data_IF_901678878967
#
_entry.id   IF_901678878967
#
_cell.length_a   1.000
_cell.length_b   1.000
_cell.length_c   1.000
_cell.angle_alpha   90.00
_cell.angle_beta   90.00
_cell.angle_gamma   90.00
#
_symmetry.space_group_name_H-M   'P 1'
#
loop_
_entity.id
_entity.type
_entity.pdbx_description
1 polymer ?
#
# COMPACT_ATOMS: atom_id res chain seq x y z
N UNK A 1 -27.45 2.52 6.96
CA UNK A 1 -27.20 3.22 6.35
C UNK A 1 -25.64 3.12 6.07
N UNK A 2 -25.05 2.37 4.98
CA UNK A 2 -23.20 2.16 4.98
C UNK A 2 -22.85 3.24 4.99
N UNK A 3 -22.11 3.14 6.48
CA UNK A 3 -21.37 4.60 6.16
C UNK A 3 -19.81 4.46 5.85
N UNK A 4 -19.37 4.66 4.58
CA UNK A 4 -18.21 4.61 4.17
C UNK A 4 -17.07 6.13 5.26
N UNK A 5 -16.59 5.08 5.93
CA UNK A 5 -15.45 6.21 6.91
C UNK A 5 -14.38 6.23 6.19
N UNK A 6 -13.81 7.52 5.91
CA UNK A 6 -12.57 7.82 5.42
C UNK A 6 -11.46 8.56 6.02
N UNK A 7 -10.77 7.88 6.61
CA UNK A 7 -9.52 8.43 7.18
C UNK A 7 -8.05 8.78 6.84
N UNK A 8 -8.25 10.09 6.24
CA UNK A 8 -7.11 10.99 5.75
C UNK A 8 -5.70 10.87 6.47
N UNK A 9 -4.50 10.59 5.82
CA UNK A 9 -3.28 10.56 6.78
C UNK A 9 -2.16 11.22 5.74
N UNK A 10 -1.81 12.49 6.12
CA UNK A 10 -0.84 13.26 5.30
C UNK A 10 0.42 12.82 5.04
N UNK A 11 1.01 12.07 3.57
CA UNK A 11 1.92 11.79 3.75
C UNK A 11 2.65 12.48 2.57
N UNK A 12 3.51 13.33 2.86
CA UNK A 12 4.32 14.27 1.98
C UNK A 12 3.56 15.30 1.17
N UNK A 13 3.68 16.62 0.82
CA UNK A 13 3.51 17.41 -0.25
C UNK A 13 4.79 18.18 -0.76
N UNK A 14 5.15 17.97 -2.14
CA UNK A 14 5.49 19.15 -2.58
C UNK A 14 5.14 19.36 -4.08
N UNK A 15 4.61 20.09 -4.59
CA UNK A 15 4.53 21.28 -5.56
C UNK A 15 5.43 21.81 -6.46
N UNK A 16 6.20 22.81 -5.36
CA UNK A 16 7.34 23.57 -5.88
C UNK A 16 8.37 23.55 -4.36
N UNK A 17 8.95 24.48 -4.78
CA UNK A 17 10.41 24.68 -3.74
C UNK A 17 9.77 25.33 -2.05
N UNK A 18 8.98 25.96 -2.24
CA UNK A 18 8.46 26.84 -1.91
C UNK A 18 7.19 26.55 -0.94
N UNK A 19 6.19 25.08 -0.89
CA UNK A 19 5.16 24.90 -0.42
C UNK A 19 5.44 23.21 0.08
N UNK A 20 6.56 23.04 0.47
CA UNK A 20 6.85 21.60 1.31
C UNK A 20 5.52 21.55 2.34
N UNK A 21 5.35 20.23 2.74
CA UNK A 21 4.32 20.03 3.04
C UNK A 21 3.24 21.03 3.72
N UNK A 22 2.70 21.89 2.68
CA UNK A 22 1.05 22.70 2.54
C UNK A 22 0.25 21.38 2.21
N UNK A 23 0.71 20.71 1.45
CA UNK A 23 -0.64 20.32 0.72
C UNK A 23 -0.68 18.88 1.17
N UNK A 24 -2.21 18.48 1.55
CA UNK A 24 -1.83 16.86 2.18
C UNK A 24 -2.14 15.92 1.06
N UNK A 25 -0.89 14.84 1.39
CA UNK A 25 -1.15 14.06 0.89
C UNK A 25 -1.33 12.85 1.43
N UNK A 26 -2.55 12.18 0.88
CA UNK A 26 -3.03 11.51 1.89
C UNK A 26 -3.06 9.49 1.42
N UNK A 27 -2.95 8.64 1.84
CA UNK A 27 -3.56 7.30 2.25
C UNK A 27 -4.71 7.00 2.64
N UNK A 28 -5.57 6.40 2.42
CA UNK A 28 -7.26 5.92 2.69
C UNK A 28 -7.66 4.86 3.61
N UNK A 29 -7.94 5.08 4.36
CA UNK A 29 -8.43 4.03 5.07
C UNK A 29 -10.09 3.58 4.77
N UNK A 30 -10.92 2.65 4.48
CA UNK A 30 -12.18 2.84 3.67
C UNK A 30 -12.51 1.34 4.56
N UNK A 31 -13.93 1.94 4.98
CA UNK A 31 -14.68 0.64 6.18
C UNK A 31 -16.01 0.75 5.07
N UNK A 32 -16.30 -0.34 5.38
CA UNK A 32 -18.08 -0.99 4.94
C UNK A 32 -18.54 -1.74 6.13
N UNK A 33 -19.79 -2.43 6.15
CA UNK A 33 -20.38 -3.28 6.98
C UNK A 33 -18.83 -4.98 6.81
N UNK A 34 -18.64 -5.01 5.36
CA UNK A 34 -17.52 -6.49 5.30
C UNK A 34 -16.03 -6.30 4.92
N UNK A 35 -15.59 -4.80 4.66
CA UNK A 35 -14.44 -5.11 4.40
C UNK A 35 -13.93 -3.66 5.06
N UNK A 36 -13.03 -3.58 5.21
CA UNK A 36 -12.02 -2.91 5.71
C UNK A 36 -10.84 -2.52 5.09
N UNK A 37 -10.26 -1.67 4.33
CA UNK A 37 -9.65 -1.52 3.24
C UNK A 37 -8.38 -0.26 3.60
N UNK A 38 -7.06 -0.70 2.81
CA UNK A 38 -6.58 0.69 3.07
C UNK A 38 -5.97 0.82 1.82
N UNK A 39 -5.62 1.46 1.38
CA UNK A 39 -5.06 2.02 0.01
C UNK A 39 -3.98 3.48 0.09
N UNK A 40 -2.66 3.16 0.27
CA UNK A 40 -1.58 3.85 0.16
C UNK A 40 -1.50 5.02 -0.77
N UNK A 41 -1.38 5.17 -1.56
CA UNK A 41 -1.19 6.04 -2.63
C UNK A 41 0.15 6.24 -3.05
N UNK A 42 0.69 7.14 -3.50
CA UNK A 42 2.60 7.11 -3.58
C UNK A 42 3.43 7.46 -2.36
N UNK A 43 3.28 6.50 -1.51
CA UNK A 43 4.23 6.58 -0.59
C UNK A 43 5.46 6.05 -0.22
N UNK A 44 6.36 6.50 0.27
CA UNK A 44 7.89 5.81 0.85
C UNK A 44 7.43 5.44 2.53
N UNK A 45 7.91 4.37 2.81
CA UNK A 45 8.13 3.61 4.18
C UNK A 45 8.54 4.39 4.66
N UNK A 46 7.94 4.19 6.07
CA UNK A 46 8.25 4.74 7.55
C UNK A 46 7.29 4.65 8.57
N UNK A 47 7.52 4.75 10.16
CA UNK A 47 7.23 4.42 11.32
C UNK A 47 5.27 4.76 11.14
N UNK A 48 4.74 6.03 10.12
CA UNK A 48 3.33 5.86 10.00
C UNK A 48 2.41 4.76 9.76
N UNK A 49 2.96 3.54 9.22
CA UNK A 49 2.00 2.84 9.14
C UNK A 49 2.11 1.75 10.18
N UNK A 50 2.92 1.34 11.06
CA UNK A 50 2.73 0.70 12.04
C UNK A 50 1.35 1.70 13.19
N UNK A 51 1.80 3.19 13.06
CA UNK A 51 0.79 4.24 13.93
C UNK A 51 -0.84 3.65 13.69
N UNK A 52 -0.59 3.96 11.97
CA UNK A 52 -2.16 3.37 11.37
C UNK A 52 -2.53 2.48 12.01
N UNK A 53 -1.90 1.21 11.45
CA UNK A 53 -2.40 -0.85 11.71
C UNK A 53 -2.85 -0.99 13.41
N UNK A 54 -1.90 0.70 13.99
CA UNK A 54 -2.23 0.66 15.66
C UNK A 54 -3.86 1.24 16.00
N UNK A 55 -4.12 2.66 15.21
CA UNK A 55 -5.00 2.93 15.30
C UNK A 55 -6.73 2.49 14.86
N UNK A 56 -6.37 2.08 13.50
CA UNK A 56 -7.15 1.81 12.47
C UNK A 56 -7.34 -0.14 12.16
N UNK A 57 -6.23 -0.49 12.22
CA UNK A 57 -6.11 -2.03 12.07
C UNK A 57 -6.90 -2.68 12.81
N UNK A 58 -6.85 -3.97 12.55
CA UNK A 58 -5.86 -4.67 11.41
C UNK A 58 -7.31 -4.57 10.24
N UNK A 59 -6.60 -4.33 8.71
CA UNK A 59 -7.04 -3.95 7.73
C UNK A 59 -7.50 -5.71 6.46
N UNK A 60 -8.33 -6.32 6.01
CA UNK A 60 -8.81 -6.81 5.32
C UNK A 60 -8.01 -7.02 4.06
N UNK A 61 -7.58 -5.70 3.64
CA UNK A 61 -6.37 -6.06 2.21
C UNK A 61 -6.38 -4.34 2.37
N UNK A 62 -4.61 -4.60 1.96
CA UNK A 62 -3.73 -2.94 1.73
C UNK A 62 -3.63 -2.81 0.03
N UNK A 63 -3.77 -2.12 -0.34
CA UNK A 63 -3.10 -1.45 -1.56
C UNK A 63 -1.56 -0.66 -1.49
N UNK A 64 -0.58 -1.30 -2.27
CA UNK A 64 0.68 -0.50 -1.58
C UNK A 64 1.25 -0.52 -3.34
N UNK A 65 1.84 0.75 -3.36
CA UNK A 65 2.82 1.10 -4.33
C UNK A 65 4.02 -0.01 -4.15
N UNK A 66 4.32 -0.42 -5.39
CA UNK A 66 5.50 -1.23 -5.67
C UNK A 66 6.94 -0.94 -6.92
N UNK A 67 6.50 0.31 -7.22
CA UNK A 67 6.94 0.54 -8.43
C UNK A 67 8.20 1.91 -7.92
N UNK A 68 8.65 3.02 -8.90
CA UNK A 68 9.34 4.09 -8.86
C UNK A 68 10.20 4.34 -7.60
N UNK A 69 10.81 2.92 -7.59
CA UNK A 69 11.70 3.06 -6.00
C UNK A 69 13.04 3.50 -6.48
N UNK A 70 13.68 3.24 -8.02
CA UNK A 70 14.99 4.00 -8.15
C UNK A 70 15.22 5.24 -8.67
N UNK A 71 16.41 5.93 -8.79
CA UNK A 71 17.13 5.79 -7.56
C UNK A 71 16.75 5.30 -6.32
N UNK A 72 17.04 5.09 -5.32
CA UNK A 72 16.90 5.22 -3.71
C UNK A 72 16.59 6.11 -3.38
N UNK A 73 17.87 7.00 -3.35
CA UNK A 73 18.50 8.12 -2.44
C UNK A 73 17.30 9.06 -2.94
N UNK A 74 16.82 9.24 -4.07
CA UNK A 74 15.40 10.03 -4.15
C UNK A 74 14.46 10.13 -4.72
N UNK A 75 13.73 8.32 -4.47
CA UNK A 75 12.56 8.17 -4.89
C UNK A 75 12.12 7.59 -3.29
N UNK A 76 13.10 7.23 -2.15
CA UNK A 76 12.53 6.54 -0.79
C UNK A 76 11.92 7.19 -0.06
N UNK A 77 12.04 8.27 -0.51
CA UNK A 77 10.84 9.48 0.44
C UNK A 77 9.56 9.47 0.00
N UNK A 78 9.39 9.41 -1.14
CA UNK A 78 8.08 9.09 -1.59
C UNK A 78 7.34 7.54 -2.45
N UNK A 79 8.62 6.73 -2.48
CA UNK A 79 7.91 5.47 -3.15
C UNK A 79 8.74 4.13 -2.33
N UNK A 80 8.08 3.24 -1.77
CA UNK A 80 8.50 1.97 -1.40
C UNK A 80 9.01 1.06 -2.45
N UNK A 81 10.22 0.23 -1.77
CA UNK A 81 10.68 -0.83 -2.31
C UNK A 81 9.61 -1.88 -2.26
N UNK A 82 9.35 -2.85 -3.36
CA UNK A 82 8.00 -4.45 -2.70
C UNK A 82 8.74 -4.15 -1.67
N UNK A 83 9.83 -5.04 -0.79
CA UNK A 83 10.12 -5.48 0.16
C UNK A 83 9.43 -4.54 1.38
N UNK A 84 9.78 -3.39 1.58
CA UNK A 84 9.30 -1.90 2.08
C UNK A 84 7.70 -2.00 2.11
N UNK A 85 6.66 -2.74 0.78
CA UNK A 85 5.38 -2.40 0.37
C UNK A 85 4.76 -3.74 1.58
N UNK A 86 5.75 -5.02 1.59
CA UNK A 86 5.08 -5.91 2.05
C UNK A 86 5.10 -5.26 3.87
N UNK A 87 6.54 -4.26 4.32
CA UNK A 87 6.39 -4.35 5.68
C UNK A 87 5.39 -3.63 6.06
N UNK A 88 5.07 -2.42 5.06
CA UNK A 88 3.89 -1.71 5.26
C UNK A 88 2.98 -2.38 6.00
N UNK A 89 2.46 -3.49 4.57
CA UNK A 89 1.50 -4.42 5.12
C UNK A 89 1.33 -5.16 6.23
N UNK A 90 2.70 -5.76 6.90
CA UNK A 90 2.75 -5.87 7.99
C UNK A 90 2.60 -4.90 9.43
N UNK A 91 2.79 -3.51 9.12
CA UNK A 91 3.10 -2.64 10.06
C UNK A 91 1.28 -2.39 10.11
N UNK A 92 0.49 -2.28 8.83
CA UNK A 92 -0.69 -1.99 9.27
C UNK A 92 -1.84 -3.35 9.66
N UNK A 93 -1.15 -4.37 10.01
CA UNK A 93 -2.22 -5.29 10.14
C UNK A 93 -3.08 -5.94 9.30
N UNK A 94 -2.04 -5.63 7.88
CA UNK A 94 -3.05 -6.43 6.94
C UNK A 94 -3.66 -7.88 6.66
N UNK A 95 -4.31 -8.39 6.40
CA UNK A 95 -4.22 -9.69 6.18
C UNK A 95 -3.69 -10.19 4.57
N UNK A 96 -4.04 -9.22 3.76
CA UNK A 96 -3.88 -9.32 2.31
C UNK A 96 -3.16 -7.97 1.83
N UNK A 97 -1.79 -8.63 0.82
CA UNK A 97 -1.50 -7.38 0.51
C UNK A 97 -1.88 -7.40 -1.07
N UNK A 98 -1.92 -5.64 -1.92
CA UNK A 98 -2.03 -5.89 -3.17
C UNK A 98 -0.70 -5.15 -3.77
N UNK A 99 -0.02 -5.77 -4.36
CA UNK A 99 1.16 -4.46 -5.23
C UNK A 99 0.52 -3.64 -6.26
N UNK A 100 0.18 -2.49 -6.75
CA UNK A 100 -0.16 -1.55 -7.50
C UNK A 100 1.38 -0.57 -7.55
N UNK A 101 0.85 1.13 -8.60
CA UNK A 101 1.62 1.19 -9.21
C UNK A 101 2.67 0.76 -9.70
N UNK A 102 3.04 -0.30 -10.88
CA UNK A 102 3.69 -1.00 -11.76
C UNK A 102 3.50 -1.16 -13.17
N UNK A 103 4.80 -1.49 -13.85
CA UNK A 103 4.25 -2.36 -15.44
C UNK A 103 3.47 -0.85 -16.05
N UNK A 104 2.95 0.36 -15.78
CA UNK A 104 2.27 1.20 -16.81
C UNK A 104 3.04 1.87 -16.98
N UNK A 105 3.80 2.51 -16.42
CA UNK A 105 4.75 3.70 -17.63
C UNK A 105 5.91 3.20 -16.88
N UNK A 106 7.40 3.75 -17.76
CA UNK A 106 8.33 3.78 -17.23
C UNK A 106 8.38 4.75 -16.80
N UNK A 107 8.66 5.20 -15.15
CA UNK A 107 8.69 6.67 -14.50
C UNK A 107 10.20 6.75 -13.72
N UNK A 108 11.28 5.47 -13.53
CA UNK A 108 12.51 5.41 -12.86
C UNK A 108 13.00 4.29 -13.54
N UNK A 109 14.18 4.39 -12.88
CA UNK A 109 15.47 3.29 -13.78
C UNK A 109 15.08 1.43 -13.29
N UNK A 110 14.20 1.07 -12.49
CA UNK A 110 14.04 -0.43 -12.11
C UNK A 110 13.48 -0.61 -13.41
N UNK A 111 13.94 -1.75 -13.70
CA UNK A 111 12.94 -3.30 -14.82
C UNK A 111 11.28 -3.06 -14.63
N UNK A 112 10.80 -2.86 -15.70
CA UNK A 112 9.39 -2.51 -15.08
C UNK A 112 8.59 -3.63 -14.82
N UNK A 113 9.32 -5.03 -14.83
CA UNK A 113 8.71 -6.38 -14.38
C UNK A 113 9.39 -6.83 -12.95
N UNK A 114 10.11 -6.00 -13.01
CA UNK A 114 10.86 -6.45 -11.44
C UNK A 114 9.80 -6.43 -10.47
N UNK A 115 9.35 -5.24 -10.12
CA UNK A 115 8.33 -4.74 -8.92
C UNK A 115 7.62 -6.20 -8.14
N UNK A 116 7.00 -6.45 -9.51
CA UNK A 116 5.89 -8.04 -9.26
C UNK A 116 6.58 -9.21 -8.12
N UNK A 117 8.06 -9.37 -9.03
CA UNK A 117 8.76 -10.74 -8.61
C UNK A 117 9.03 -10.43 -7.51
N UNK A 118 10.14 -9.07 -7.19
CA UNK A 118 10.94 -9.03 -5.59
C UNK A 118 9.43 -9.08 -4.54
N UNK A 119 8.15 -8.62 -5.00
CA UNK A 119 6.59 -7.77 -4.14
C UNK A 119 6.36 -9.84 -3.73
N UNK A 120 6.26 -10.45 -4.94
CA UNK A 120 6.23 -12.25 -4.42
C UNK A 120 7.00 -12.52 -3.78
N UNK A 121 8.23 -12.43 -3.76
CA UNK A 121 9.61 -13.06 -2.89
C UNK A 121 9.62 -12.74 -1.71
N UNK A 122 9.52 -11.31 -1.56
CA UNK A 122 9.10 -10.54 -0.42
C UNK A 122 8.65 -11.09 0.85
N UNK A 123 7.10 -11.24 0.34
CA UNK A 123 5.87 -11.45 0.98
C UNK A 123 5.92 -12.86 1.57
N UNK A 124 6.64 -13.69 0.70
CA UNK A 124 6.63 -15.34 0.91
C UNK A 124 7.71 -15.42 2.22
N UNK A 125 8.48 -14.58 1.90
CA UNK A 125 10.04 -14.56 2.93
C UNK A 125 10.12 -13.47 4.57
N UNK A 126 8.48 -13.16 4.64
CA UNK A 126 8.17 -12.21 5.24
C UNK A 126 6.70 -13.00 5.86
N UNK A 127 6.37 -13.60 5.28
CA UNK A 127 5.36 -14.82 6.08
C UNK A 127 3.69 -14.76 5.65
N UNK A 128 3.68 -13.68 4.21
CA UNK A 128 2.06 -13.86 3.77
C UNK A 128 1.90 -15.61 3.54
N UNK A 129 0.77 -15.45 3.31
CA UNK A 129 0.37 -16.76 2.73
C UNK A 129 0.46 -16.40 0.74
N UNK A 130 1.13 -17.46 0.32
CA UNK A 130 0.53 -16.99 -1.50
C UNK A 130 -0.84 -16.50 -1.90
N UNK A 131 -1.83 -16.92 -1.62
CA UNK A 131 -3.42 -16.24 -1.95
C UNK A 131 -2.98 -15.09 -0.86
N UNK A 132 -2.82 -14.47 -0.29
CA UNK A 132 -2.79 -13.35 0.21
C UNK A 132 -1.76 -12.18 0.00
N UNK A 133 -0.92 -12.52 -0.95
CA UNK A 133 0.07 -11.67 -2.00
C UNK A 133 -0.36 -11.25 -3.23
N UNK A 134 -1.11 -10.02 -3.71
CA UNK A 134 -1.68 -10.16 -5.25
C UNK A 134 -1.09 -9.56 -5.84
N UNK A 135 -0.33 -9.67 -6.87
CA UNK A 135 -0.32 -8.85 -8.14
C UNK A 135 -1.08 -9.87 -9.01
N UNK A 136 -1.82 -8.30 -9.81
CA UNK A 136 -2.86 -8.08 -11.06
C UNK A 136 -2.78 -7.94 -11.60
N UNK A 137 -3.02 -8.21 -13.54
CA UNK A 137 -2.89 -8.07 -14.57
C UNK A 137 -4.14 -6.77 -14.79
N UNK A 138 -3.20 -5.60 -15.56
CA UNK A 138 -4.50 -4.80 -16.26
C UNK A 138 -5.82 -5.11 -16.38
N UNK A 139 -6.45 -4.52 -16.02
CA UNK A 139 -7.96 -4.78 -16.01
C UNK A 139 -8.35 -6.00 -15.43
N UNK A 140 -8.17 -7.06 -14.51
CA UNK A 140 -7.85 -8.03 -13.86
C UNK A 140 -9.41 -7.34 -12.62
N UNK A 141 -9.82 -8.33 -12.42
CA UNK A 141 -11.39 -8.16 -11.82
C UNK A 141 -10.96 -9.21 -10.66
N UNK A 142 -10.98 -8.95 -9.03
CA UNK A 142 -11.05 -10.22 -8.50
C UNK A 142 -11.82 -9.66 -6.95
N UNK A 143 -13.04 -10.20 -6.72
CA UNK A 143 -13.34 -10.09 -5.64
C UNK A 143 -12.99 -10.20 -4.40
N UNK A 144 -13.23 -9.15 -3.67
CA UNK A 144 -12.67 -9.04 -2.27
C UNK A 144 -14.05 -10.44 -1.66
N UNK A 145 -13.54 -11.71 -1.28
CA UNK A 145 -14.29 -12.64 -0.86
C UNK A 145 -13.61 -12.69 0.31
N UNK A 146 -14.26 -13.02 1.82
CA UNK A 146 -13.65 -13.67 2.89
C UNK A 146 -14.40 -13.12 3.70
N UNK A 147 -15.15 -13.75 5.04
CA UNK A 147 -15.75 -13.49 5.89
C UNK A 147 -14.83 -12.90 6.97
N UNK A 148 -15.00 -11.92 7.30
CA UNK A 148 -14.28 -11.02 8.20
C UNK A 148 -14.55 -11.08 9.77
N UNK A 149 -13.64 -12.18 10.52
CA UNK A 149 -14.56 -12.29 11.79
C UNK A 149 -15.11 -11.25 12.61
N UNK A 150 -16.31 -11.20 12.77
CA UNK A 150 -17.22 -10.04 12.88
C UNK A 150 -17.25 -9.75 14.32
N UNK A 151 -16.28 -10.31 15.10
CA UNK A 151 -16.34 -10.53 16.68
C UNK A 151 -15.12 -9.26 16.73
N UNK A 152 -15.93 -7.81 16.93
CA UNK A 152 -15.17 -6.75 17.41
C UNK A 152 -16.41 -5.84 17.76
#
# INVERSE_FOLDING_TARGET
MTGVQTCALPIWSRRSGFDTNRTLWAGFALRSENHHLFFGGDSGYGPVFRDIGEAYGPFDTALLGIGAYEPREMMKASHATPEEAIQMGLDLKARRVVGMHWGTVLLTIEPPFEPPERFLKAADEMGYASEDAWIMRIGETRPLVGEWPSNR
#
